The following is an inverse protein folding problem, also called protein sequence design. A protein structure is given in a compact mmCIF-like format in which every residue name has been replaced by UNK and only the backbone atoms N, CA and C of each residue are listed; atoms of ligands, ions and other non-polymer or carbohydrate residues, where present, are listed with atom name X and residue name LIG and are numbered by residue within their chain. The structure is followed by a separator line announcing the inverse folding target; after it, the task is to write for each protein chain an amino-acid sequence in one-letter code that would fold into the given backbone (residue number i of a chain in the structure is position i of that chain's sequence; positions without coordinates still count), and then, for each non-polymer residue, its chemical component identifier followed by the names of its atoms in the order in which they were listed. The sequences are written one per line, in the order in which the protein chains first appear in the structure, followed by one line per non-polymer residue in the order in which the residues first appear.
data_IF_378051736300
#
_entry.id   IF_378051736300
#
_cell.length_a   1.000
_cell.length_b   1.000
_cell.length_c   1.000
_cell.angle_alpha   90.00
_cell.angle_beta   90.00
_cell.angle_gamma   90.00
#
_symmetry.space_group_name_H-M   'P 1'
#
loop_
_entity.id
_entity.type
_entity.pdbx_description
1 polymer ?
#
# COMPACT_ATOMS: atom_id res chain seq x y z
N UNK A 1 -5.50 31.09 -71.27
CA UNK A 1 -4.91 29.42 -70.08
C UNK A 1 -4.17 30.35 -68.62
N UNK A 2 -5.19 30.54 -67.63
CA UNK A 2 -4.63 31.66 -67.19
C UNK A 2 -4.46 30.43 -65.49
N UNK A 3 -3.15 30.57 -65.16
CA UNK A 3 -2.90 29.70 -63.89
C UNK A 3 -2.65 30.10 -62.41
N UNK A 4 -3.95 29.97 -61.77
CA UNK A 4 -4.12 30.75 -60.16
C UNK A 4 -3.31 29.87 -59.29
N UNK A 5 -2.24 30.52 -59.36
CA UNK A 5 -1.42 29.83 -57.53
C UNK A 5 -2.18 30.61 -56.33
N UNK A 6 -2.97 29.29 -55.48
CA UNK A 6 -3.39 30.03 -54.07
C UNK A 6 -2.37 30.07 -53.70
N UNK A 7 -2.04 31.39 -53.00
CA UNK A 7 -1.57 31.77 -51.74
C UNK A 7 -2.53 31.69 -50.69
N UNK A 8 -1.94 30.41 -49.90
CA UNK A 8 -2.49 30.29 -48.45
C UNK A 8 -1.66 31.41 -47.13
N UNK A 9 -2.57 32.48 -47.32
CA UNK A 9 -2.02 33.39 -46.00
C UNK A 9 -2.67 32.94 -44.80
N UNK A 10 -1.68 32.33 -44.06
CA UNK A 10 -1.43 32.08 -42.75
C UNK A 10 -1.66 33.21 -41.81
N UNK A 11 -2.89 33.28 -40.89
CA UNK A 11 -2.97 34.76 -40.16
C UNK A 11 -1.90 34.60 -38.81
N UNK A 12 -1.18 36.05 -38.70
CA UNK A 12 -0.26 35.71 -37.81
C UNK A 12 -0.64 34.71 -36.19
N UNK A 13 -2.30 34.75 -36.25
CA UNK A 13 -2.81 33.66 -34.69
C UNK A 13 -2.51 32.76 -34.56
N UNK A 14 -2.94 31.87 -35.93
CA UNK A 14 -2.45 30.70 -36.68
C UNK A 14 -0.88 30.44 -36.35
N UNK A 15 -0.13 31.21 -36.51
CA UNK A 15 1.73 30.77 -36.55
C UNK A 15 1.73 31.12 -34.97
N UNK A 16 1.12 32.09 -34.24
CA UNK A 16 1.65 31.68 -32.94
C UNK A 16 0.68 30.59 -32.07
N UNK A 17 -0.30 30.30 -32.61
CA UNK A 17 -0.71 29.54 -31.50
C UNK A 17 -0.23 27.73 -31.99
N UNK A 18 0.37 27.83 -33.16
CA UNK A 18 1.04 26.55 -34.00
C UNK A 18 2.85 26.51 -33.25
N UNK A 19 3.14 27.62 -32.60
CA UNK A 19 4.28 28.28 -32.46
C UNK A 19 4.32 27.89 -30.62
N UNK A 20 2.94 28.26 -29.84
CA UNK A 20 2.75 28.18 -28.67
C UNK A 20 2.28 26.42 -28.03
N UNK A 21 1.70 25.53 -29.06
CA UNK A 21 1.57 24.37 -29.03
C UNK A 21 2.87 23.60 -29.29
N UNK A 22 3.67 24.19 -29.90
CA UNK A 22 5.03 23.49 -30.21
C UNK A 22 5.87 23.96 -29.41
N UNK A 23 6.03 24.90 -28.64
CA UNK A 23 6.49 25.09 -27.47
C UNK A 23 6.35 24.34 -25.96
N UNK A 24 5.10 24.53 -26.02
CA UNK A 24 4.11 23.37 -24.85
C UNK A 24 4.75 21.51 -25.04
N UNK A 25 4.51 21.22 -26.32
CA UNK A 25 4.94 20.23 -26.70
C UNK A 25 6.26 19.73 -26.57
N UNK A 26 7.47 21.08 -26.76
CA UNK A 26 8.90 20.94 -26.40
C UNK A 26 8.96 20.49 -25.15
N UNK A 27 8.22 21.30 -23.95
CA UNK A 27 8.48 21.79 -22.70
C UNK A 27 8.07 20.78 -21.88
N UNK A 28 7.36 19.72 -22.55
CA UNK A 28 6.76 18.46 -21.69
C UNK A 28 7.18 17.34 -22.26
N UNK A 29 7.72 17.83 -23.62
CA UNK A 29 8.88 15.95 -23.90
C UNK A 29 10.26 16.47 -23.35
N UNK A 30 10.60 17.42 -22.70
CA UNK A 30 11.75 18.42 -21.98
C UNK A 30 11.88 17.94 -20.43
N UNK A 31 10.51 17.58 -19.80
CA UNK A 31 10.22 17.50 -18.44
C UNK A 31 10.63 15.91 -18.55
N UNK A 32 11.94 15.28 -17.50
CA UNK A 32 12.25 14.12 -17.57
C UNK A 32 11.35 12.99 -17.19
N UNK A 33 11.16 12.03 -17.57
CA UNK A 33 10.17 11.22 -16.57
C UNK A 33 10.75 10.97 -15.49
N UNK A 34 10.41 10.89 -14.63
CA UNK A 34 11.05 11.00 -12.89
C UNK A 34 10.10 12.05 -12.18
N UNK A 35 9.72 13.30 -12.54
CA UNK A 35 8.78 13.67 -11.77
C UNK A 35 7.19 13.26 -11.41
N UNK A 36 6.88 12.58 -12.32
CA UNK A 36 5.65 12.16 -11.74
C UNK A 36 5.39 10.56 -11.53
N UNK A 37 6.28 9.57 -11.57
CA UNK A 37 6.20 8.21 -11.66
C UNK A 37 7.92 7.91 -10.96
N UNK A 38 7.91 6.67 -10.19
CA UNK A 38 9.05 6.24 -9.90
C UNK A 38 9.90 5.88 -11.14
N UNK A 39 11.14 5.45 -10.69
CA UNK A 39 12.03 5.37 -11.54
C UNK A 39 11.99 3.86 -11.83
N UNK A 40 12.13 3.37 -13.02
CA UNK A 40 12.01 1.67 -13.64
C UNK A 40 13.54 1.31 -13.08
N UNK A 41 14.04 0.79 -11.95
CA UNK A 41 15.54 -0.10 -11.94
C UNK A 41 15.34 -1.20 -12.57
N UNK A 42 16.75 -1.09 -13.96
CA UNK A 42 17.00 -1.94 -14.43
C UNK A 42 17.63 -3.28 -13.27
N UNK A 43 17.63 -4.43 -13.12
CA UNK A 43 18.10 -5.75 -12.65
C UNK A 43 19.51 -6.14 -14.03
N UNK A 44 20.15 -5.48 -13.23
CA UNK A 44 21.58 -5.71 -13.54
C UNK A 44 22.77 -6.32 -12.74
N UNK A 45 22.40 -7.58 -12.37
CA UNK A 45 23.19 -8.58 -11.38
C UNK A 45 24.41 -8.84 -12.46
N UNK A 46 25.41 -8.88 -12.59
CA UNK A 46 26.46 -8.91 -13.54
C UNK A 46 27.55 -9.34 -12.00
N UNK A 47 28.33 -10.98 -12.95
CA UNK A 47 28.71 -11.85 -11.82
C UNK A 47 30.21 -11.28 -11.50
N UNK A 48 30.67 -10.94 -10.20
CA UNK A 48 32.28 -10.92 -10.15
C UNK A 48 32.42 -11.98 -10.08
N UNK A 49 33.99 -12.04 -10.25
CA UNK A 49 34.82 -13.82 -10.62
C UNK A 49 35.06 -13.65 -9.37
N UNK A 50 35.56 -15.26 -8.93
CA UNK A 50 36.68 -15.74 -8.24
C UNK A 50 37.72 -15.18 -8.10
N UNK A 51 38.54 -15.14 -6.94
CA UNK A 51 40.08 -15.46 -6.84
C UNK A 51 40.57 -16.04 -5.92
N UNK A 52 41.28 -17.03 -5.83
CA UNK A 52 41.42 -18.01 -4.87
C UNK A 52 42.61 -17.75 -3.57
N UNK A 53 42.44 -17.92 -2.53
CA UNK A 53 43.95 -17.78 -1.50
C UNK A 53 43.37 -18.07 -0.41
N UNK A 54 43.73 -19.34 0.16
CA UNK A 54 43.90 -19.81 1.20
C UNK A 54 45.38 -19.73 1.72
N UNK A 55 46.12 -20.00 3.23
CA UNK A 55 45.88 -21.30 4.11
C UNK A 55 45.70 -20.24 5.61
N UNK A 56 44.82 -20.45 6.69
CA UNK A 56 45.67 -20.86 7.75
C UNK A 56 45.22 -20.83 8.72
N UNK A 57 45.01 -21.16 9.97
CA UNK A 57 43.57 -21.33 11.12
C UNK A 57 43.66 -20.41 12.73
N UNK A 58 43.22 -20.02 12.80
CA UNK A 58 42.72 -19.63 14.50
C UNK A 58 41.14 -19.31 14.52
N UNK A 59 40.73 -19.85 15.94
CA UNK A 59 39.55 -20.53 16.14
C UNK A 59 39.92 -19.46 17.31
N UNK A 60 38.40 -18.71 17.92
CA UNK A 60 37.42 -19.07 18.64
C UNK A 60 35.98 -18.41 18.48
N UNK A 61 35.05 -19.17 17.92
CA UNK A 61 33.74 -19.19 18.53
C UNK A 61 33.04 -18.30 19.33
N UNK A 62 31.74 -18.18 18.16
CA UNK A 62 30.45 -18.62 18.57
C UNK A 62 29.28 -17.88 17.43
N UNK A 63 29.17 -19.04 16.48
CA UNK A 63 27.80 -18.62 15.56
C UNK A 63 26.60 -18.50 16.06
N UNK A 64 26.48 -17.39 15.66
CA UNK A 64 25.00 -17.15 15.67
C UNK A 64 23.66 -18.14 15.02
N UNK A 65 22.84 -18.28 15.88
CA UNK A 65 21.77 -19.07 15.23
C UNK A 65 21.29 -19.07 13.87
N UNK A 66 21.79 -20.13 12.83
CA UNK A 66 20.94 -19.99 11.76
C UNK A 66 20.16 -20.94 11.74
N UNK A 67 19.36 -20.59 11.96
CA UNK A 67 18.01 -21.29 11.08
C UNK A 67 16.67 -20.83 11.77
N UNK A 68 16.07 -20.66 10.14
CA UNK A 68 14.72 -20.20 10.25
C UNK A 68 13.45 -21.39 11.03
N UNK A 69 12.61 -21.06 11.81
CA UNK A 69 11.93 -21.90 12.25
C UNK A 69 11.05 -22.65 11.05
N UNK A 70 11.25 -24.03 10.99
CA UNK A 70 10.57 -24.47 10.23
C UNK A 70 8.84 -24.30 10.92
N UNK A 71 7.63 -24.11 9.52
CA UNK A 71 6.37 -24.04 10.26
C UNK A 71 5.94 -25.03 11.14
N UNK A 72 5.76 -24.64 12.13
CA UNK A 72 5.00 -25.94 12.94
C UNK A 72 3.64 -26.28 12.29
N UNK A 73 4.20 -27.55 11.75
CA UNK A 73 2.66 -28.50 11.12
C UNK A 73 1.54 -28.53 12.57
N UNK A 74 0.31 -27.70 12.12
CA UNK A 74 -0.72 -27.88 13.24
C UNK A 74 -1.13 -28.95 12.77
N UNK A 75 -1.55 -29.57 14.20
CA UNK A 75 -2.11 -30.89 14.03
C UNK A 75 -3.69 -31.27 13.85
N UNK A 76 -4.16 -30.13 13.58
CA UNK A 76 -5.97 -29.96 13.18
C UNK A 76 -6.16 -30.04 11.68
N UNK A 77 -6.68 -31.43 11.01
CA UNK A 77 -7.23 -30.96 9.78
C UNK A 77 -7.17 -29.60 9.04
N UNK A 78 -6.95 -29.13 7.92
CA UNK A 78 -6.99 -27.67 7.73
C UNK A 78 -8.55 -27.27 7.59
N UNK A 79 -8.88 -26.73 8.16
CA UNK A 79 -10.52 -25.66 8.02
C UNK A 79 -10.21 -25.03 6.69
N UNK A 80 -11.08 -25.67 6.08
CA UNK A 80 -11.64 -25.04 4.57
C UNK A 80 -11.84 -23.64 4.85
N UNK A 81 -11.64 -22.96 3.72
CA UNK A 81 -11.15 -21.32 3.77
C UNK A 81 -12.94 -20.81 4.32
N UNK A 82 -13.97 -20.62 4.08
CA UNK A 82 -14.76 -20.48 4.33
C UNK A 82 -15.13 -20.88 6.17
N UNK A 83 -14.40 -21.66 6.77
CA UNK A 83 -14.72 -22.22 8.12
C UNK A 83 -13.38 -21.30 8.82
N UNK A 84 -12.83 -20.30 8.56
CA UNK A 84 -12.14 -19.36 9.10
C UNK A 84 -12.05 -18.15 9.56
N UNK A 85 -12.54 -18.41 10.82
CA UNK A 85 -13.17 -17.14 11.90
C UNK A 85 -12.26 -15.70 11.48
N UNK A 86 -12.93 -14.99 10.67
CA UNK A 86 -12.48 -13.32 11.13
C UNK A 86 -12.79 -12.14 12.13
N UNK A 87 -11.78 -11.50 12.48
CA UNK A 87 -12.27 -10.33 13.60
C UNK A 87 -11.74 -9.24 12.67
N UNK A 88 -12.29 -8.23 12.87
CA UNK A 88 -11.95 -6.69 12.60
C UNK A 88 -11.41 -6.16 13.43
N UNK A 89 -10.19 -5.13 13.82
CA UNK A 89 -10.22 -4.39 14.79
C UNK A 89 -10.35 -3.36 14.57
N UNK A 90 -10.40 -2.24 15.11
CA UNK A 90 -10.74 -0.94 14.49
C UNK A 90 -10.26 0.05 15.76
N UNK A 91 -9.05 0.80 16.04
CA UNK A 91 -9.53 2.26 17.03
C UNK A 91 -10.38 3.44 16.72
N UNK A 92 -11.13 3.79 17.13
CA UNK A 92 -11.72 5.08 17.00
C UNK A 92 -12.17 6.23 18.07
N UNK A 93 -12.10 7.45 17.70
CA UNK A 93 -12.75 8.07 18.27
C UNK A 93 -14.13 8.31 18.71
N UNK A 94 -14.99 8.89 19.83
CA UNK A 94 -16.15 8.74 20.05
C UNK A 94 -17.13 9.60 19.22
N UNK A 95 -16.25 10.71 18.36
CA UNK A 95 -17.06 11.06 16.93
C UNK A 95 -16.78 10.55 15.98
N UNK A 96 -16.09 9.22 15.37
CA UNK A 96 -15.83 8.77 14.67
C UNK A 96 -17.07 7.41 14.62
N UNK A 97 -18.02 7.82 12.97
CA UNK A 97 -19.05 6.66 12.61
C UNK A 97 -18.00 5.28 11.97
N UNK A 98 -18.61 4.23 13.05
CA UNK A 98 -18.07 3.19 12.56
C UNK A 98 -19.61 2.35 12.42
N UNK A 99 -20.72 2.40 12.38
CA UNK A 99 -21.92 1.76 12.68
C UNK A 99 -21.93 0.93 11.08
N UNK A 100 -21.16 1.16 9.54
CA UNK A 100 -21.44 0.29 8.54
C UNK A 100 -20.31 -0.72 8.92
N UNK A 101 -19.94 -1.21 9.76
CA UNK A 101 -19.32 -2.90 10.11
C UNK A 101 -20.60 -3.11 10.22
N UNK A 102 -21.58 -3.12 11.13
CA UNK A 102 -22.71 -3.51 11.06
C UNK A 102 -23.91 -3.67 10.06
N UNK A 103 -23.71 -2.71 9.70
CA UNK A 103 -24.86 -2.20 8.23
C UNK A 103 -24.36 -3.36 6.98
N UNK A 104 -22.46 -2.98 6.71
CA UNK A 104 -22.18 -4.01 5.41
C UNK A 104 -21.51 -5.21 5.77
N UNK A 105 -20.76 -5.45 7.57
CA UNK A 105 -20.72 -6.94 7.69
C UNK A 105 -21.16 -7.69 8.70
N UNK A 106 -22.48 -8.00 8.55
CA UNK A 106 -23.18 -8.06 9.83
C UNK A 106 -22.83 -9.70 10.27
N UNK A 107 -22.06 -10.25 9.22
CA UNK A 107 -21.35 -11.93 9.83
C UNK A 107 -19.81 -11.88 10.04
N UNK A 108 -19.57 -10.38 10.13
CA UNK A 108 -17.80 -10.37 10.77
C UNK A 108 -17.72 -9.76 11.89
N UNK A 109 -17.10 -10.19 13.24
CA UNK A 109 -16.96 -10.01 13.98
C UNK A 109 -16.08 -8.73 14.40
N UNK A 110 -16.49 -7.64 14.85
CA UNK A 110 -16.01 -6.33 14.82
C UNK A 110 -15.30 -5.96 16.75
N UNK A 111 -14.05 -6.04 16.77
CA UNK A 111 -13.89 -5.04 18.08
C UNK A 111 -13.20 -3.77 17.65
N UNK A 112 -14.16 -3.10 18.16
CA UNK A 112 -14.32 -1.75 18.01
C UNK A 112 -13.58 -0.92 19.12
N UNK A 113 -12.82 -0.48 19.53
CA UNK A 113 -12.18 0.53 20.85
C UNK A 113 -12.27 1.70 20.23
N UNK A 114 -12.60 2.17 21.84
CA UNK A 114 -13.50 4.02 21.42
C UNK A 114 -11.92 4.32 22.84
N UNK A 115 -10.99 4.93 21.88
CA UNK A 115 -9.97 5.33 22.88
C UNK A 115 -10.20 6.57 23.46
N UNK A 116 -10.96 7.63 23.46
CA UNK A 116 -10.98 8.42 24.17
C UNK A 116 -12.53 8.40 24.78
N UNK A 117 -13.07 7.57 25.15
CA UNK A 117 -14.22 7.22 26.28
C UNK A 117 -13.58 5.78 26.88
N UNK A 118 -13.17 6.11 28.65
CA UNK A 118 -12.79 4.89 29.93
C UNK A 118 -14.42 4.43 30.04
N UNK A 119 -15.24 4.27 29.45
CA UNK A 119 -16.41 3.73 30.08
C UNK A 119 -16.86 2.84 28.81
N UNK A 120 -16.45 3.17 27.82
CA UNK A 120 -16.89 2.31 26.27
C UNK A 120 -16.29 0.87 26.90
N UNK A 121 -17.54 -0.29 26.26
CA UNK A 121 -17.03 -1.76 26.57
C UNK A 121 -15.81 -2.28 26.13
N UNK A 122 -14.77 -1.59 25.13
CA UNK A 122 -13.85 -1.94 24.78
C UNK A 122 -12.83 -0.37 24.63
N UNK A 123 -11.90 -0.49 25.61
CA UNK A 123 -11.45 0.94 25.37
C UNK A 123 -9.43 0.24 26.04
N UNK A 124 -8.50 1.24 25.70
CA UNK A 124 -7.54 0.50 25.61
C UNK A 124 -6.99 1.42 26.99
N UNK A 125 -6.22 0.97 27.93
CA UNK A 125 -5.00 1.24 29.40
C UNK A 125 -5.33 2.90 29.23
N UNK A 126 -4.55 3.48 28.49
CA UNK A 126 -4.98 4.93 27.66
C UNK A 126 -4.71 5.14 26.38
N UNK A 127 -5.42 6.69 25.85
CA UNK A 127 -5.35 6.79 24.47
C UNK A 127 -3.60 7.74 24.16
N UNK A 128 -2.73 6.52 24.01
CA UNK A 128 -1.02 7.03 23.64
C UNK A 128 -0.86 5.82 22.02
N UNK A 129 -0.06 6.44 21.65
CA UNK A 129 0.59 5.55 20.66
C UNK A 129 -0.79 5.16 18.99
N UNK A 130 -1.82 6.21 19.35
CA UNK A 130 -3.11 5.77 18.20
C UNK A 130 -3.25 4.57 17.98
N UNK A 131 -3.49 3.64 16.96
CA UNK A 131 -3.90 2.22 17.07
C UNK A 131 -3.43 1.60 17.56
N UNK A 132 -2.05 2.00 17.42
CA UNK A 132 -1.23 0.88 18.05
C UNK A 132 -1.34 0.59 19.47
N UNK A 133 -1.58 1.54 20.52
CA UNK A 133 -2.52 0.72 21.98
C UNK A 133 -3.94 -0.28 22.02
N UNK A 134 -4.47 0.35 20.73
CA UNK A 134 -5.43 -0.80 21.00
C UNK A 134 -5.28 -1.93 20.25
N UNK A 135 -4.53 -2.17 19.04
CA UNK A 135 -3.54 -3.51 18.46
C UNK A 135 -3.22 -4.59 19.18
N UNK A 136 -2.23 -3.44 20.40
CA UNK A 136 -1.78 -4.52 21.30
C UNK A 136 -2.53 -4.48 22.23
N UNK A 137 -3.57 -4.10 22.67
CA UNK A 137 -4.43 -4.58 23.78
C UNK A 137 -5.36 -5.37 23.12
N UNK A 138 -5.44 -5.57 22.06
CA UNK A 138 -6.47 -6.58 21.48
C UNK A 138 -5.88 -7.80 21.41
N UNK A 139 -4.66 -7.92 20.89
CA UNK A 139 -3.55 -8.80 20.89
C UNK A 139 -3.35 -9.51 22.23
N UNK A 140 -3.44 -8.81 23.47
CA UNK A 140 -3.02 -9.03 24.77
C UNK A 140 -4.41 -10.00 25.40
N UNK A 141 -5.76 -8.76 25.61
CA UNK A 141 -6.90 -9.46 25.94
C UNK A 141 -7.32 -10.50 25.38
N UNK A 142 -6.92 -10.86 24.06
CA UNK A 142 -7.90 -12.18 23.33
C UNK A 142 -6.76 -13.35 23.26
N UNK A 143 -5.25 -13.20 23.75
CA UNK A 143 -4.24 -14.07 23.41
C UNK A 143 -4.49 -15.48 23.30
N UNK A 144 -5.25 -15.78 23.86
CA UNK A 144 -5.72 -17.43 24.50
C UNK A 144 -6.72 -17.59 23.31
N UNK A 145 -7.96 -16.99 23.14
CA UNK A 145 -8.71 -16.75 22.23
C UNK A 145 -8.75 -16.11 20.90
N UNK A 146 -8.01 -15.72 20.17
CA UNK A 146 -7.68 -15.09 18.56
C UNK A 146 -8.07 -15.93 17.60
N UNK A 147 -8.90 -14.97 16.85
CA UNK A 147 -9.46 -15.66 15.51
C UNK A 147 -8.35 -16.00 14.20
N UNK A 148 -8.55 -17.10 13.72
CA UNK A 148 -8.23 -17.58 13.00
C UNK A 148 -7.10 -16.83 11.95
N UNK A 149 -7.76 -15.21 11.40
CA UNK A 149 -7.64 -13.93 11.08
C UNK A 149 -8.10 -12.86 12.03
N UNK A 150 -7.08 -11.70 12.16
CA UNK A 150 -7.26 -10.45 12.50
C UNK A 150 -7.34 -9.69 11.42
N UNK A 151 -8.00 -8.27 11.31
CA UNK A 151 -8.00 -6.97 10.01
C UNK A 151 -7.94 -6.16 11.28
N UNK A 152 -7.07 -5.70 11.16
CA UNK A 152 -6.51 -4.26 11.87
C UNK A 152 -6.57 -2.79 10.60
N UNK A 153 -7.24 -2.21 10.84
CA UNK A 153 -7.80 -1.09 9.92
C UNK A 153 -7.92 0.10 10.80
N UNK A 154 -7.73 1.18 9.83
CA UNK A 154 -8.44 2.84 10.29
C UNK A 154 -10.23 2.76 10.21
N UNK A 155 -10.69 3.75 11.32
CA UNK A 155 -12.08 3.76 11.40
C UNK A 155 -12.78 4.02 10.06
N UNK A 156 -12.08 4.42 9.24
CA UNK A 156 -12.75 5.20 7.84
C UNK A 156 -13.15 4.27 6.89
N UNK A 157 -14.85 3.91 6.48
CA UNK A 157 -14.69 3.22 5.14
C UNK A 157 -14.22 3.91 4.01
N UNK A 158 -14.47 4.93 3.22
CA UNK A 158 -13.58 5.53 2.30
C UNK A 158 -12.28 6.34 2.72
N UNK A 159 -11.49 5.94 2.37
CA UNK A 159 -10.07 6.64 2.48
C UNK A 159 -9.05 5.98 1.47
N UNK A 160 -8.20 7.38 1.33
CA UNK A 160 -6.57 7.42 0.60
C UNK A 160 -5.54 5.84 0.92
N UNK A 161 -5.87 5.74 1.73
CA UNK A 161 -5.13 4.30 2.48
C UNK A 161 -5.91 3.07 2.11
N UNK A 162 -6.79 3.04 2.08
CA UNK A 162 -7.12 1.54 1.38
C UNK A 162 -6.89 1.34 -0.41
N UNK A 163 -7.15 -0.02 -0.35
CA UNK A 163 -6.75 -0.15 -2.01
C UNK A 163 -7.53 0.55 -3.27
N UNK A 164 -7.00 0.70 -3.90
CA UNK A 164 -7.76 1.64 -4.85
C UNK A 164 -7.83 0.61 -6.34
N UNK A 165 -7.70 -0.54 -6.39
CA UNK A 165 -8.73 -1.01 -6.90
C UNK A 165 -9.57 -2.20 -6.31
N UNK A 166 -9.98 -1.52 -4.83
CA UNK A 166 -10.90 -2.25 -4.20
C UNK A 166 -11.84 -0.54 -4.24
N UNK A 167 -11.56 0.44 -4.50
CA UNK A 167 -12.82 1.57 -4.65
C UNK A 167 -12.41 2.27 -3.39
N UNK A 168 -10.62 2.25 -2.90
CA UNK A 168 -10.99 2.74 -1.76
C UNK A 168 -11.69 2.52 -0.50
N UNK A 169 -12.37 1.52 -0.30
CA UNK A 169 -13.43 1.14 0.35
C UNK A 169 -13.00 -0.01 1.54
N UNK A 170 -12.91 0.40 2.55
CA UNK A 170 -12.84 -0.80 3.56
C UNK A 170 -13.39 -2.31 3.09
N UNK A 171 -14.66 -1.62 3.31
CA UNK A 171 -15.54 -3.00 3.37
C UNK A 171 -15.28 -3.77 1.95
N UNK A 172 -15.02 -3.69 0.95
CA UNK A 172 -14.35 -4.17 -0.07
C UNK A 172 -13.22 -4.97 0.18
N UNK A 173 -11.79 -4.27 1.17
CA UNK A 173 -10.70 -4.73 1.72
C UNK A 173 -11.20 -5.86 2.33
N UNK A 174 -12.11 -6.22 3.53
CA UNK A 174 -12.18 -7.08 4.26
C UNK A 174 -12.84 -7.85 3.41
N UNK A 175 -14.14 -8.05 2.87
CA UNK A 175 -14.78 -9.15 2.04
C UNK A 175 -13.49 -9.59 1.02
N UNK A 176 -13.01 -8.62 0.42
CA UNK A 176 -12.27 -9.65 -0.46
C UNK A 176 -10.58 -9.92 -0.39
N UNK A 177 -10.61 -10.01 1.03
CA UNK A 177 -9.24 -10.55 1.36
C UNK A 177 -9.28 -11.88 1.86
N UNK A 178 -8.23 -12.62 1.40
CA UNK A 178 -8.22 -14.17 1.02
C UNK A 178 -7.17 -14.43 2.55
N UNK A 179 -8.34 -15.00 3.39
CA UNK A 179 -8.37 -15.59 4.79
C UNK A 179 -6.82 -16.84 4.30
N UNK A 180 -6.80 -18.08 3.37
CA UNK A 180 -6.19 -18.55 3.00
C UNK A 180 -4.93 -17.81 2.84
N UNK A 181 -4.46 -16.47 2.00
CA UNK A 181 -3.74 -16.20 1.95
C UNK A 181 -2.87 -15.57 3.50
N UNK A 182 -3.73 -14.44 4.06
CA UNK A 182 -3.04 -14.17 5.60
C UNK A 182 -2.79 -15.81 6.15
N UNK A 183 -3.00 -17.07 6.19
CA UNK A 183 -2.69 -17.96 6.94
C UNK A 183 -1.36 -18.44 6.46
N UNK A 184 -1.07 -18.47 4.96
CA UNK A 184 0.22 -18.67 4.73
C UNK A 184 1.40 -18.00 4.77
N UNK A 185 0.97 -16.34 4.54
CA UNK A 185 2.39 -15.22 4.87
C UNK A 185 2.05 -14.96 6.39
N UNK A 186 1.27 -15.10 6.81
CA UNK A 186 1.51 -15.13 8.72
C UNK A 186 0.65 -13.61 9.15
N UNK A 187 1.69 -12.80 8.45
CA UNK A 187 1.69 -10.88 8.23
C UNK A 187 1.30 -11.12 6.93
N UNK A 188 0.26 -9.96 6.88
CA UNK A 188 0.16 -9.29 5.37
C UNK A 188 -0.50 -7.32 5.79
N UNK A 189 0.74 -6.76 5.14
CA UNK A 189 0.02 -5.20 5.05
C UNK A 189 -0.90 -5.28 3.72
N UNK A 190 -2.64 -4.85 4.42
CA UNK A 190 -3.73 -5.23 4.01
C UNK A 190 -3.32 -3.57 2.32
N UNK A 191 -2.73 -3.26 2.72
CA UNK A 191 -2.11 -1.88 1.42
C UNK A 191 -1.18 -2.15 0.53
N UNK A 192 -1.98 -2.64 -0.49
CA UNK A 192 -0.90 -3.16 -2.01
C UNK A 192 -0.10 -2.01 -2.52
N UNK A 193 -0.54 -1.18 -2.50
CA UNK A 193 0.30 0.08 -2.98
C UNK A 193 1.69 0.06 -2.01
N UNK A 194 2.79 0.71 -3.22
CA UNK A 194 4.54 0.97 -2.44
C UNK A 194 4.21 1.82 -1.60
N UNK A 195 3.70 3.54 -2.29
CA UNK A 195 3.62 4.62 -1.77
C UNK A 195 2.90 5.36 -0.96
N UNK A 196 3.30 5.81 0.47
CA UNK A 196 4.55 5.72 1.37
C UNK A 196 4.65 3.96 1.65
N UNK A 197 6.17 4.30 1.63
CA UNK A 197 6.73 2.75 2.67
C UNK A 197 7.24 1.85 2.33
N UNK A 198 7.42 1.87 0.78
CA UNK A 198 8.26 0.68 -0.06
C UNK A 198 8.93 1.11 -1.33
N UNK A 199 10.23 0.97 -1.97
CA UNK A 199 10.95 -0.34 -1.34
C UNK A 199 11.58 -0.09 -0.30
N UNK A 200 11.70 1.45 0.10
CA UNK A 200 12.39 2.09 0.88
C UNK A 200 11.94 3.33 1.49
N UNK A 201 11.78 3.32 2.57
CA UNK A 201 11.02 4.45 3.60
C UNK A 201 12.07 5.18 4.70
N UNK A 202 11.89 4.45 5.68
CA UNK A 202 12.64 4.85 6.87
C UNK A 202 14.20 4.83 7.14
N UNK A 203 15.04 5.03 7.30
CA UNK A 203 16.47 5.12 7.49
C UNK A 203 17.12 5.72 8.84
N UNK A 204 16.80 4.62 10.27
CA UNK A 204 17.18 5.24 11.41
C UNK A 204 18.77 5.08 11.90
N UNK A 205 19.47 5.17 10.69
CA UNK A 205 21.03 5.46 11.10
C UNK A 205 21.24 6.24 10.31
N UNK A 206 21.06 6.87 8.94
CA UNK A 206 20.69 8.22 8.45
C UNK A 206 20.90 9.78 8.80
N UNK A 207 21.90 10.36 8.97
CA UNK A 207 21.75 11.98 9.48
C UNK A 207 21.21 12.59 9.00
N UNK A 208 20.65 12.48 7.32
CA UNK A 208 20.13 13.30 6.37
C UNK A 208 18.98 13.82 6.47
N UNK A 209 18.35 12.44 6.92
CA UNK A 209 16.55 12.17 7.23
C UNK A 209 16.06 12.92 8.72
N UNK A 210 16.89 13.23 8.90
CA UNK A 210 16.62 14.17 10.69
C UNK A 210 16.07 15.73 10.10
N UNK A 211 15.85 16.12 8.93
CA UNK A 211 15.17 17.37 8.34
C UNK A 211 14.23 16.96 7.66
N UNK A 212 13.83 15.42 7.51
CA UNK A 212 12.33 15.62 6.50
C UNK A 212 11.30 15.71 7.77
N UNK A 213 10.97 16.67 7.51
CA UNK A 213 9.71 17.01 8.03
C UNK A 213 8.57 16.39 7.76
N UNK A 214 8.66 15.71 6.88
CA UNK A 214 7.34 14.64 6.52
C UNK A 214 7.51 13.30 7.18
N UNK A 215 8.34 12.99 7.69
CA UNK A 215 9.28 11.71 8.41
C UNK A 215 9.70 12.00 9.98
N UNK A 216 9.12 12.84 10.90
CA UNK A 216 9.43 13.25 12.54
C UNK A 216 9.40 11.62 13.42
N UNK A 217 8.91 10.86 12.96
CA UNK A 217 9.62 9.76 13.69
C UNK A 217 10.91 8.81 13.19
N UNK A 218 11.47 9.01 12.18
CA UNK A 218 12.64 8.63 11.65
C UNK A 218 13.51 8.84 12.73
N UNK A 219 13.75 10.21 13.08
CA UNK A 219 14.80 10.65 13.92
C UNK A 219 14.85 9.98 15.33
N UNK A 220 13.86 9.22 16.32
CA UNK A 220 13.53 8.56 16.77
C UNK A 220 13.79 7.13 16.46
N UNK A 221 13.49 6.41 15.85
CA UNK A 221 13.43 4.96 15.16
C UNK A 221 14.55 4.17 16.00
N UNK A 222 15.63 4.64 15.81
CA UNK A 222 17.08 4.21 16.27
C UNK A 222 17.06 4.02 17.49
N UNK A 223 16.63 5.28 18.24
CA UNK A 223 16.48 4.75 19.92
C UNK A 223 15.10 3.99 20.45
N UNK A 224 14.55 4.51 20.02
CA UNK A 224 13.12 2.88 20.05
C UNK A 224 13.67 1.64 19.58
N UNK A 225 13.95 1.12 18.70
CA UNK A 225 13.94 0.23 17.86
C UNK A 225 15.23 -0.53 19.13
N UNK A 226 16.02 0.12 19.53
CA UNK A 226 17.70 -0.16 20.42
C UNK A 226 16.83 -0.77 22.22
N UNK A 227 15.75 0.12 22.31
CA UNK A 227 14.82 -0.32 23.21
C UNK A 227 13.78 -1.09 23.30
N UNK A 228 12.94 -1.85 22.53
CA UNK A 228 12.42 -2.73 22.25
C UNK A 228 12.77 -3.63 21.76
N UNK A 229 14.12 -3.77 20.75
CA UNK A 229 15.18 -4.73 20.73
C UNK A 229 16.69 -4.96 21.66
N UNK A 230 16.43 -5.26 22.66
CA UNK A 230 17.59 -4.84 23.08
C UNK A 230 18.80 -6.05 22.14
N UNK A 231 20.02 -5.70 21.99
CA UNK A 231 20.76 -6.35 21.28
C UNK A 231 21.15 -6.87 19.80
N UNK A 232 19.66 -6.31 18.99
CA UNK A 232 19.67 -6.37 17.98
C UNK A 232 20.56 -4.97 17.01
N UNK A 233 20.69 -5.39 16.04
CA UNK A 233 21.48 -4.11 15.31
C UNK A 233 20.26 -3.77 14.57
N UNK A 234 20.31 -2.14 14.86
CA UNK A 234 19.31 -1.30 14.18
C UNK A 234 19.74 -1.51 12.51
N UNK A 235 18.37 -1.82 11.81
CA UNK A 235 18.23 -1.91 10.33
C UNK A 235 18.80 -0.71 9.88
N UNK A 236 19.72 -0.91 8.67
CA UNK A 236 19.72 0.46 7.79
C UNK A 236 18.73 1.05 6.95
N UNK A 237 17.35 0.22 6.29
CA UNK A 237 16.22 0.37 6.02
C UNK A 237 15.10 -0.13 7.01
N UNK A 238 13.61 0.28 6.98
CA UNK A 238 12.64 -0.15 7.48
C UNK A 238 12.19 0.59 5.93
N UNK A 239 11.03 -0.75 5.96
CA UNK A 239 10.26 -0.28 4.73
C UNK A 239 8.75 -1.54 4.63
N UNK A 240 7.57 -0.84 3.99
CA UNK A 240 6.45 -1.55 4.15
C UNK A 240 5.59 -0.42 3.68
N UNK A 241 4.31 -0.83 2.83
CA UNK A 241 3.32 -0.10 2.52
C UNK A 241 2.58 0.25 3.62
N UNK A 242 2.18 1.94 3.84
CA UNK A 242 2.32 2.40 5.17
C UNK A 242 1.25 2.60 5.49
N UNK A 243 0.95 2.74 6.16
CA UNK A 243 -0.10 2.98 7.12
C UNK A 243 -0.96 2.58 8.78
N UNK A 244 -0.29 1.45 8.61
CA UNK A 244 -0.85 0.56 9.81
C UNK A 244 -1.98 -0.49 9.75
N UNK A 245 -2.51 -0.84 8.48
CA UNK A 245 -3.11 -1.78 8.04
C UNK A 245 -2.70 -3.19 8.02
N UNK A 246 -3.22 -3.96 8.73
CA UNK A 246 -2.48 -5.53 8.14
C UNK A 246 -3.72 -6.35 9.00
N UNK A 247 -3.12 -7.16 8.01
CA UNK A 247 -3.66 -8.39 8.74
C UNK A 247 -3.39 -9.52 8.94
N UNK A 248 -3.77 -10.33 10.39
CA UNK A 248 -2.78 -11.61 10.76
C UNK A 248 -3.03 -12.76 11.37
N UNK A 249 -2.69 -14.04 11.04
CA UNK A 249 -2.90 -15.32 11.14
C UNK A 249 -3.17 -14.97 12.63
N UNK A 250 -3.62 -16.39 13.21
CA UNK A 250 -3.94 -16.59 14.76
C UNK A 250 -2.22 -17.14 14.92
N UNK A 251 -1.76 -18.18 14.03
CA UNK A 251 -0.56 -18.76 14.32
C UNK A 251 0.62 -17.93 14.62
N UNK A 252 0.60 -17.27 13.82
CA UNK A 252 1.64 -15.96 13.71
C UNK A 252 2.04 -14.71 15.00
N UNK A 253 0.50 -14.33 15.13
CA UNK A 253 0.40 -13.52 16.63
C UNK A 253 1.02 -14.62 17.58
N UNK A 254 0.36 -15.58 17.54
CA UNK A 254 1.25 -16.58 18.73
C UNK A 254 2.60 -17.43 18.48
N UNK A 255 3.05 -16.65 17.52
CA UNK A 255 5.04 -16.89 17.26
C UNK A 255 5.31 -15.76 18.96
N UNK A 256 4.68 -14.90 18.72
CA UNK A 256 4.98 -13.49 19.82
C UNK A 256 4.49 -14.13 21.11
N UNK A 257 5.02 -14.13 22.72
CA UNK A 257 4.59 -14.35 23.29
C UNK A 257 4.11 -13.29 23.88
N UNK A 258 3.12 -13.69 24.92
CA UNK A 258 2.06 -12.77 25.63
C UNK A 258 2.85 -11.76 26.47
N UNK A 259 3.82 -12.03 27.09
CA UNK A 259 4.79 -11.32 27.69
C UNK A 259 5.62 -10.26 26.99
N UNK A 260 5.78 -10.78 25.85
CA UNK A 260 6.61 -9.74 24.68
C UNK A 260 5.27 -8.56 23.91
N UNK A 261 4.41 -9.17 23.73
CA UNK A 261 3.16 -8.24 23.91
C UNK A 261 3.31 -6.94 25.07
N UNK A 262 2.57 -7.73 26.13
CA UNK A 262 2.97 -6.76 26.90
C UNK A 262 4.13 -5.71 27.49
N UNK A 263 5.37 -6.44 26.95
CA UNK A 263 6.61 -5.47 27.29
C UNK A 263 6.40 -4.39 26.25
N UNK A 264 6.01 -4.68 25.12
CA UNK A 264 5.95 -3.26 23.81
C UNK A 264 5.11 -2.66 24.60
N UNK A 265 3.72 -3.06 24.95
CA UNK A 265 2.70 -1.81 25.49
C UNK A 265 3.00 -1.34 26.45
N UNK A 266 4.20 -1.62 27.56
CA UNK A 266 4.36 -1.10 28.28
C UNK A 266 5.60 -0.19 27.90
N UNK A 267 6.13 -0.41 27.15
CA UNK A 267 7.16 0.83 26.58
C UNK A 267 6.30 1.37 25.57
N UNK A 268 5.01 1.59 25.21
CA UNK A 268 4.13 2.52 24.84
C UNK A 268 3.61 3.36 25.59
N UNK A 269 3.50 2.77 27.03
CA UNK A 269 2.71 3.81 27.40
C UNK A 269 3.86 4.73 28.52
N UNK A 270 5.02 4.18 28.84
CA UNK A 270 5.77 4.94 29.30
C UNK A 270 7.46 5.61 28.64
N UNK A 271 6.87 5.65 27.27
CA UNK A 271 7.92 6.31 26.17
C UNK A 271 7.73 7.89 26.36
N UNK A 272 8.38 8.82 26.53
CA UNK A 272 8.43 9.92 26.83
C UNK A 272 7.79 10.96 25.22
N UNK A 273 8.06 10.08 24.42
CA UNK A 273 7.54 10.37 22.78
C UNK A 273 5.93 10.91 22.54
N UNK A 274 5.94 11.97 22.12
CA UNK A 274 4.41 12.38 22.04
C UNK A 274 3.52 11.09 21.10
N UNK A 275 2.46 11.45 21.03
CA UNK A 275 1.33 10.39 20.51
C UNK A 275 1.34 10.22 19.17
N UNK A 276 1.58 11.29 18.39
CA UNK A 276 1.72 10.82 16.84
C UNK A 276 3.31 10.43 16.66
N UNK A 277 4.23 10.77 17.32
CA UNK A 277 5.81 10.11 16.92
C UNK A 277 5.96 8.59 17.33
N UNK A 278 4.99 8.34 18.85
CA UNK A 278 5.46 6.99 18.83
C UNK A 278 4.08 5.75 18.43
N UNK A 279 3.09 6.40 17.91
CA UNK A 279 1.86 5.31 16.93
C UNK A 279 2.89 5.28 15.32
N UNK A 280 3.30 6.42 14.89
CA UNK A 280 4.32 6.63 13.54
C UNK A 280 5.41 5.42 13.51
N UNK A 281 6.18 5.78 14.94
CA UNK A 281 7.05 4.70 14.94
C UNK A 281 6.51 2.74 14.76
N UNK A 282 5.62 2.85 15.74
CA UNK A 282 4.82 1.33 15.34
C UNK A 282 4.48 1.30 14.14
N UNK A 283 3.79 2.19 13.00
CA UNK A 283 3.72 2.06 11.66
C UNK A 283 5.02 1.09 10.87
N UNK A 284 6.14 1.48 11.06
CA UNK A 284 7.33 0.87 10.29
C UNK A 284 7.84 -0.12 11.45
N UNK A 285 7.23 -0.96 12.65
CA UNK A 285 7.43 -1.94 13.34
C UNK A 285 6.73 -2.74 13.06
N UNK A 286 5.12 -2.94 12.93
CA UNK A 286 4.54 -4.16 13.02
C UNK A 286 5.28 -5.26 11.77
N UNK A 287 5.97 -4.80 10.88
CA UNK A 287 6.10 -5.94 10.16
C UNK A 287 7.90 -6.43 10.60
N UNK A 288 8.51 -5.75 11.25
CA UNK A 288 9.60 -6.15 11.66
C UNK A 288 8.97 -7.62 12.95
N UNK A 289 8.29 -6.99 13.84
CA UNK A 289 7.81 -7.63 15.28
C UNK A 289 7.07 -9.02 14.59
N UNK A 290 6.61 -9.32 13.35
CA UNK A 290 5.79 -10.71 12.95
C UNK A 290 6.52 -10.93 11.80
N UNK A 291 7.36 -10.98 11.32
CA UNK A 291 8.22 -11.35 10.32
C UNK A 291 9.91 -11.27 10.65
N UNK A 292 10.43 -11.00 11.67
CA UNK A 292 11.83 -10.70 12.04
C UNK A 292 12.31 -10.07 10.61
N UNK A 293 11.90 -9.53 9.45
CA UNK A 293 12.36 -8.83 8.42
C UNK A 293 12.02 -7.50 8.62
N UNK A 294 13.35 -6.04 8.09
CA UNK A 294 13.08 -4.80 8.17
C UNK A 294 12.43 -4.43 7.12
N UNK A 295 12.16 -5.39 5.51
CA UNK A 295 11.68 -4.90 4.58
C UNK A 295 10.70 -5.82 4.04
N UNK A 296 9.14 -5.54 4.28
CA UNK A 296 7.66 -5.97 3.32
C UNK A 296 7.65 -5.11 2.83
N UNK A 297 8.28 -5.24 1.33
CA UNK A 297 7.48 -4.78 0.57
C UNK A 297 7.20 -5.60 -0.91
N UNK A 298 5.90 -6.75 -0.65
CA UNK A 298 5.81 -7.73 -1.71
C UNK A 298 5.10 -7.09 -2.90
N UNK A 299 5.53 -7.38 -4.21
CA UNK A 299 4.87 -6.68 -5.58
C UNK A 299 3.55 -6.43 -5.90
N UNK A 300 3.40 -5.16 -6.08
CA UNK A 300 2.02 -4.81 -6.18
C UNK A 300 0.79 -5.91 -6.85
N UNK A 301 1.49 -6.78 -7.62
CA UNK A 301 0.36 -7.20 -8.77
C UNK A 301 -0.12 -8.80 -8.15
N UNK A 302 1.09 -9.03 -6.99
CA UNK A 302 0.92 -10.17 -6.11
C UNK A 302 0.40 -9.98 -4.60
N UNK A 303 0.53 -8.87 -4.49
CA UNK A 303 -0.38 -8.40 -3.39
C UNK A 303 -2.07 -8.38 -3.66
N UNK A 304 -2.24 -7.81 -4.90
CA UNK A 304 -3.48 -8.39 -5.35
C UNK A 304 -4.21 -9.42 -5.25
N UNK A 305 -3.06 -10.01 -6.26
CA UNK A 305 -3.47 -11.73 -7.17
C UNK A 305 -4.10 -12.31 -5.61
N UNK A 306 -3.14 -12.61 -5.13
CA UNK A 306 -3.30 -13.81 -3.89
C UNK A 306 -3.84 -13.44 -2.97
N UNK A 307 -3.54 -11.78 -2.43
CA UNK A 307 -4.57 -11.45 -1.34
C UNK A 307 -5.98 -11.05 -1.27
N UNK A 308 -6.08 -10.01 -2.68
CA UNK A 308 -7.20 -9.74 -2.78
C UNK A 308 -8.08 -10.68 -4.30
N UNK A 309 -7.34 -11.41 -4.80
CA UNK A 309 -8.18 -11.89 -6.20
C UNK A 309 -8.08 -10.82 -7.17
N UNK A 310 -7.34 -10.02 -7.25
CA UNK A 310 -7.22 -9.39 -8.37
C UNK A 310 -6.14 -9.30 -9.32
N UNK A 311 -6.01 -10.62 -10.38
CA UNK A 311 -4.86 -11.52 -11.18
C UNK A 311 -4.83 -10.73 -12.50
N UNK A 312 -3.90 -9.91 -12.94
CA UNK A 312 -3.80 -9.33 -14.30
C UNK A 312 -3.12 -10.72 -15.20
N UNK A 313 -2.57 -11.49 -14.75
CA UNK A 313 -1.51 -12.14 -15.65
C UNK A 313 -0.16 -12.11 -15.46
N UNK A 314 0.05 -11.15 -14.30
CA UNK A 314 1.85 -10.45 -13.69
C UNK A 314 1.70 -9.45 -14.09
N UNK A 315 3.12 -8.89 -13.64
CA UNK A 315 3.38 -7.36 -13.55
C UNK A 315 3.79 -6.64 -14.61
N UNK A 316 3.69 -7.26 -15.58
CA UNK A 316 3.41 -6.44 -16.99
C UNK A 316 2.03 -6.06 -17.20
N UNK A 317 0.97 -6.89 -17.49
CA UNK A 317 -0.50 -6.51 -17.48
C UNK A 317 -0.63 -5.63 -16.44
N UNK A 318 -0.28 -5.88 -14.80
CA UNK A 318 -0.79 -4.24 -14.19
C UNK A 318 0.01 -3.42 -14.66
N UNK A 319 1.21 -3.07 -15.36
CA UNK A 319 1.56 -2.01 -14.71
C UNK A 319 1.46 -1.59 -15.78
N UNK A 320 0.84 -2.36 -17.13
CA UNK A 320 -0.18 -1.68 -18.32
C UNK A 320 -1.31 -1.37 -17.66
N UNK A 321 -2.06 -1.84 -17.03
CA UNK A 321 -3.33 -1.18 -16.46
C UNK A 321 -2.91 0.71 -15.74
N UNK A 322 -2.03 0.36 -14.59
CA UNK A 322 -1.62 1.92 -14.39
C UNK A 322 -1.18 2.91 -15.00
N UNK A 323 -0.34 2.40 -16.05
CA UNK A 323 0.42 3.21 -17.53
C UNK A 323 -1.12 4.03 -17.86
N UNK A 324 -2.19 2.72 -18.31
CA UNK A 324 -3.18 3.25 -18.88
C UNK A 324 -4.10 4.88 -18.19
N UNK A 325 -3.98 4.70 -16.82
CA UNK A 325 -4.82 5.06 -15.78
C UNK A 325 -4.36 6.15 -15.54
N UNK A 326 -2.57 6.33 -15.59
CA UNK A 326 -1.90 7.40 -15.58
C UNK A 326 -1.71 8.29 -16.77
N UNK A 327 -2.33 7.73 -17.59
CA UNK A 327 -2.54 8.45 -19.34
C UNK A 327 -4.17 9.14 -19.26
N UNK A 328 -5.05 8.13 -18.45
CA UNK A 328 -6.61 8.91 -18.12
C UNK A 328 -6.17 9.80 -17.14
N UNK A 329 -5.93 10.19 -16.58
CA UNK A 329 -5.44 11.60 -15.62
C UNK A 329 -5.24 12.37 -15.84
N UNK A 330 -3.82 12.33 -16.84
CA UNK A 330 -3.38 13.46 -17.20
C UNK A 330 -4.04 13.94 -18.73
N UNK A 331 -5.37 12.99 -19.05
CA UNK A 331 -6.14 13.60 -19.64
C UNK A 331 -7.15 14.23 -19.19
N UNK A 332 -8.29 14.17 -18.32
CA UNK A 332 -8.89 14.65 -17.09
C UNK A 332 -8.50 16.24 -17.14
N UNK A 333 -6.95 15.68 -16.60
CA UNK A 333 -6.85 17.08 -16.19
C UNK A 333 -6.18 18.23 -16.87
N UNK A 334 -6.11 17.71 -17.85
CA UNK A 334 -6.28 18.74 -19.48
C UNK A 334 -7.31 18.95 -19.99
N UNK A 335 -8.49 18.34 -19.67
CA UNK A 335 -10.23 19.01 -19.75
C UNK A 335 -10.50 19.59 -19.08
N UNK A 336 -9.94 19.65 -17.39
CA UNK A 336 -10.36 20.62 -16.63
C UNK A 336 -9.69 21.57 -16.69
N UNK A 337 -8.51 21.92 -17.14
CA UNK A 337 -7.70 23.26 -17.36
C UNK A 337 -7.87 24.14 -18.73
N UNK A 338 -8.91 22.88 -19.73
CA UNK A 338 -9.31 23.60 -20.53
C UNK A 338 -10.91 24.08 -20.07
N UNK A 339 -11.89 23.23 -19.46
CA UNK A 339 -13.07 23.92 -18.82
C UNK A 339 -12.73 25.25 -17.64
N UNK A 340 -11.61 25.25 -17.08
CA UNK A 340 -11.55 26.54 -16.24
C UNK A 340 -11.07 27.06 -17.23
N UNK A 341 -9.73 26.85 -17.98
CA UNK A 341 -9.61 28.27 -18.78
C UNK A 341 -10.38 28.95 -19.42
N UNK A 342 -11.96 28.59 -19.85
CA UNK A 342 -13.08 29.31 -20.60
C UNK A 342 -13.49 29.85 -19.45
N UNK A 343 -13.44 29.32 -18.23
CA UNK A 343 -14.19 30.42 -16.72
C UNK A 343 -13.36 31.91 -16.42
N UNK A 344 -12.09 31.78 -16.51
CA UNK A 344 -11.61 32.64 -16.19
C UNK A 344 -11.06 33.68 -17.53
N UNK A 345 -10.98 33.25 -18.63
CA UNK A 345 -10.86 34.39 -19.85
C UNK A 345 -12.20 34.53 -20.52
N UNK A 346 -13.10 35.37 -19.95
CA UNK A 346 -14.21 36.21 -20.46
C UNK A 346 -15.55 36.18 -20.08
N UNK A 347 -15.83 37.30 -18.72
CA UNK A 347 -16.95 38.42 -19.07
C UNK A 347 -16.16 39.79 -20.09
N UNK A 348 -15.49 39.70 -20.81
CA UNK A 348 -15.45 40.49 -22.19
C UNK A 348 -15.23 40.04 -23.88
N UNK A 349 -16.01 39.29 -24.23
CA UNK A 349 -16.64 39.63 -25.31
C UNK A 349 -15.34 38.24 -26.42
N UNK A 350 -15.69 37.47 -26.45
CA UNK A 350 -16.05 36.81 -27.93
C UNK A 350 -16.62 35.29 -27.60
N UNK A 351 -17.57 34.84 -28.32
CA UNK A 351 -17.63 33.55 -28.87
C UNK A 351 -16.61 32.43 -28.51
N UNK A 352 -16.99 31.87 -27.47
CA UNK A 352 -16.27 29.84 -27.39
C UNK A 352 -15.99 29.99 -29.03
N UNK A 353 -14.31 29.44 -28.79
CA UNK A 353 -13.88 29.36 -30.41
C UNK A 353 -14.61 27.66 -30.20
N UNK A 354 -14.70 27.38 -31.20
CA UNK A 354 -15.43 25.86 -31.72
C UNK A 354 -14.30 24.75 -31.75
N UNK A 355 -12.85 25.40 -32.21
CA UNK A 355 -11.44 25.10 -31.72
C UNK A 355 -11.38 24.02 -30.35
N UNK A 356 -12.06 25.64 -29.31
CA UNK A 356 -11.95 24.72 -28.30
C UNK A 356 -12.52 23.40 -27.41
N UNK A 357 -14.27 23.96 -28.19
CA UNK A 357 -15.06 22.68 -27.77
C UNK A 357 -15.03 21.76 -28.59
N UNK A 358 -14.16 21.43 -29.41
CA UNK A 358 -13.53 20.53 -30.15
C UNK A 358 -12.66 19.37 -29.56
N UNK A 359 -11.63 20.29 -28.86
CA UNK A 359 -10.30 20.06 -28.11
C UNK A 359 -11.12 19.17 -27.11
N UNK A 360 -12.21 19.39 -26.26
CA UNK A 360 -12.87 18.86 -25.02
C UNK A 360 -13.63 17.97 -25.34
N UNK A 361 -14.48 17.88 -26.52
CA UNK A 361 -15.03 16.43 -27.23
C UNK A 361 -14.11 15.31 -27.95
N UNK A 362 -12.81 15.81 -28.70
CA UNK A 362 -11.95 14.70 -28.57
C UNK A 362 -11.37 14.34 -27.05
N UNK A 363 -11.01 14.85 -26.65
CA UNK A 363 -10.76 14.67 -24.39
C UNK A 363 -11.40 13.68 -24.08
N UNK A 364 -12.61 13.91 -24.14
CA UNK A 364 -13.59 13.37 -23.69
C UNK A 364 -14.16 12.29 -23.84
N UNK A 365 -14.44 12.02 -25.34
CA UNK A 365 -14.02 10.89 -25.98
C UNK A 365 -12.31 9.68 -25.92
N UNK A 366 -11.43 10.20 -25.65
CA UNK A 366 -10.51 9.20 -25.68
C UNK A 366 -10.68 8.92 -24.06
N UNK A 367 -10.66 9.68 -23.29
CA UNK A 367 -11.09 9.87 -21.93
C UNK A 367 -12.11 8.48 -21.26
N UNK A 368 -13.27 8.38 -22.16
CA UNK A 368 -14.03 7.40 -22.38
C UNK A 368 -13.81 5.80 -22.77
N UNK A 369 -12.64 6.22 -23.59
CA UNK A 369 -11.98 5.18 -24.39
C UNK A 369 -11.44 4.52 -23.19
N UNK A 370 -10.69 4.80 -22.81
CA UNK A 370 -9.53 4.53 -21.60
C UNK A 370 -10.89 4.09 -20.22
N UNK A 371 -11.80 4.98 -20.21
CA UNK A 371 -12.15 4.19 -18.96
C UNK A 371 -12.85 3.15 -18.91
N UNK A 372 -13.52 2.52 -20.59
CA UNK A 372 -13.85 1.32 -20.67
C UNK A 372 -12.87 0.35 -20.61
N UNK A 373 -11.94 0.83 -21.53
CA UNK A 373 -10.45 0.15 -20.80
C UNK A 373 -9.94 -0.79 -20.13
N UNK A 374 -9.82 0.20 -19.18
CA UNK A 374 -9.67 0.60 -17.67
C UNK A 374 -10.26 -0.50 -16.86
N UNK A 375 -12.05 -0.68 -17.28
CA UNK A 375 -13.17 -1.19 -17.04
C UNK A 375 -12.65 -2.57 -17.28
N UNK A 376 -12.85 -3.08 -18.36
CA UNK A 376 -13.06 -4.33 -19.19
C UNK A 376 -11.36 -4.79 -17.90
N UNK A 377 -10.35 -4.46 -18.62
CA UNK A 377 -9.36 -5.47 -17.85
C UNK A 377 -9.50 -5.64 -16.36
N UNK A 378 -9.91 -4.29 -15.48
CA UNK A 378 -10.22 -4.40 -14.11
C UNK A 378 -11.15 -5.91 -13.94
N UNK A 379 -12.37 -6.08 -14.68
CA UNK A 379 -13.32 -7.03 -14.45
C UNK A 379 -12.99 -8.46 -14.98
N UNK A 380 -11.97 -8.46 -16.07
CA UNK A 380 -10.72 -9.78 -16.38
C UNK A 380 -10.05 -9.90 -15.45
N UNK A 381 -9.22 -9.03 -15.02
CA UNK A 381 -8.42 -9.57 -13.53
C UNK A 381 -8.74 -9.98 -12.45
N UNK A 382 -9.94 -9.79 -11.98
CA UNK A 382 -11.36 -10.17 -10.79
C UNK A 382 -11.59 -11.33 -11.27
N UNK A 383 -12.25 -11.66 -12.61
CA UNK A 383 -12.79 -13.06 -12.88
C UNK A 383 -11.83 -14.18 -13.20
N UNK A 384 -10.22 -13.91 -13.48
CA UNK A 384 -9.22 -14.53 -13.58
C UNK A 384 -9.00 -15.07 -12.08
N UNK A 385 -8.59 -14.33 -11.23
CA UNK A 385 -8.78 -14.59 -9.49
C UNK A 385 -9.68 -15.12 -9.14
N UNK A 386 -10.77 -15.46 -9.79
CA UNK A 386 -11.54 -15.98 -8.75
C UNK A 386 -11.26 -17.79 -8.69
N UNK A 387 -10.23 -18.17 -9.75
CA UNK A 387 -9.12 -19.38 -9.91
C UNK A 387 -8.07 -19.41 -9.17
N UNK A 388 -8.28 -20.02 -8.10
CA UNK A 388 -7.00 -20.52 -7.23
C UNK A 388 -6.01 -20.61 -8.03
N UNK A 389 -5.97 -21.04 -8.90
CA UNK A 389 -4.82 -21.90 -9.28
C UNK A 389 -4.27 -20.83 -10.70
N UNK A 390 -5.29 -20.19 -11.23
CA UNK A 390 -4.39 -18.64 -11.50
C UNK A 390 -3.92 -17.74 -10.81
N UNK A 391 -4.23 -17.59 -9.25
CA UNK A 391 -3.82 -16.97 -8.09
C UNK A 391 -2.07 -17.32 -7.76
N UNK A 392 -2.20 -18.75 -7.60
CA UNK A 392 -0.87 -19.20 -7.71
C UNK A 392 0.17 -19.14 -8.84
N UNK A 393 -0.22 -19.59 -9.79
CA UNK A 393 0.49 -19.33 -11.12
C UNK A 393 1.04 -17.98 -11.18
N UNK A 394 0.17 -16.75 -10.86
CA UNK A 394 0.75 -15.42 -11.26
C UNK A 394 1.42 -15.37 -9.92
N UNK A 395 1.35 -15.91 -9.01
CA UNK A 395 2.55 -15.52 -7.94
C UNK A 395 3.67 -16.29 -7.95
N UNK A 396 3.47 -17.50 -8.98
CA UNK A 396 4.83 -18.02 -8.85
C UNK A 396 5.20 -19.15 -8.04
N UNK A 397 4.14 -19.32 -7.27
CA UNK A 397 3.76 -20.40 -6.12
C UNK A 397 3.29 -21.97 -6.56
N UNK A 398 3.51 -22.79 -6.22
CA UNK A 398 2.33 -24.62 -6.34
C UNK A 398 1.32 -23.82 -6.02
N UNK A 399 0.20 -24.65 -6.71
CA UNK A 399 -1.44 -24.77 -6.21
C UNK A 399 -1.23 -26.20 -4.93
N UNK A 400 -2.36 -25.48 -4.52
CA UNK A 400 -2.50 -26.79 -3.27
C UNK A 400 -4.04 -26.75 -2.81
N UNK A 401 -4.61 -27.70 -2.63
CA UNK A 401 -6.10 -27.96 -2.27
C UNK A 401 -6.12 -26.92 -1.07
N UNK A 402 -6.88 -26.11 -0.99
CA UNK A 402 -7.23 -25.04 0.16
C UNK A 402 -6.41 -23.97 -0.24
N UNK A 403 -6.08 -23.64 -1.11
CA UNK A 403 -5.44 -21.85 -1.45
C UNK A 403 -6.69 -21.30 -2.41
N UNK A 404 -7.90 -21.25 -1.61
CA UNK A 404 -9.12 -20.79 -2.25
C UNK A 404 -9.24 -19.84 -1.85
N UNK A 405 -11.24 -19.14 -1.95
CA UNK A 405 -11.37 -18.26 -0.96
C UNK A 405 -12.29 -18.36 0.23
#
# INVERSE_FOLDING_TARGET
MSSGFLRIVWSRRLLFALATIFLLFVFFQSIPPGYLSPPPHELTQKPSKEDKTTPGPVKPTQEPPKSKPEPVKPTTEPKAPQQLSKTVVIARLQKEDVNWLQDELPNIQAAVYTVDDPTAPLHPPKNKGHEAMVYLSYLIDHYDKLPDVMIFLHSHRWAWHNNDLLQSDAVNVINALSSPYVQRQGYVNVRCHWEPGCPEWMHPLDPSTRTDISKPEEQELAKAFGELYPGRKVPETLAQPCCAQFALSKSFAQNITLARYVEIRNWLLNTPLPDEISGRIWEYLWQYLFTDEPVVCPRMDICYCDGFGICFGGEKQFTEWFDLRAEQRKLQAALGALEDGDNEEEQKSKSSDGSTQYIADELRKKIQEIDDSLRIKLEEAKKRGEDPRNRAKDCGRPWKEGDGF
#
